data_IF_092575654849
#
_entry.id   IF_092575654849
#
_cell.length_a   1.000
_cell.length_b   1.000
_cell.length_c   1.000
_cell.angle_alpha   90.00
_cell.angle_beta   90.00
_cell.angle_gamma   90.00
#
_symmetry.space_group_name_H-M   'P 1'
#
loop_
_entity.id
_entity.type
_entity.pdbx_description
1 polymer ?
#
# COMPACT_ATOMS: atom_id res chain seq x y z
N UNK A 1 24.66 -14.24 -5.62
CA UNK A 1 23.60 -13.50 -6.93
C UNK A 1 22.01 -13.31 -5.78
N UNK A 2 21.50 -14.25 -4.89
CA UNK A 2 20.58 -13.90 -3.93
C UNK A 2 20.14 -12.60 -3.26
N UNK A 3 21.43 -12.01 -2.64
CA UNK A 3 21.35 -10.71 -2.14
C UNK A 3 21.09 -9.48 -3.27
N UNK A 4 21.98 -9.93 -4.07
CA UNK A 4 21.44 -8.50 -5.51
C UNK A 4 20.34 -8.03 -5.43
N UNK A 5 19.39 -9.63 -6.21
CA UNK A 5 17.72 -9.69 -6.35
C UNK A 5 16.93 -9.24 -5.05
N UNK A 6 17.22 -9.55 -4.11
CA UNK A 6 16.65 -9.04 -2.64
C UNK A 6 16.73 -7.62 -2.94
N UNK A 7 17.95 -6.53 -3.10
CA UNK A 7 17.74 -5.73 -2.86
C UNK A 7 17.61 -4.87 -4.04
N UNK A 8 17.61 -5.09 -5.25
CA UNK A 8 16.85 -5.06 -6.50
C UNK A 8 15.10 -4.87 -5.66
N UNK A 9 14.21 -5.78 -5.48
CA UNK A 9 13.28 -5.71 -5.24
C UNK A 9 12.80 -4.88 -4.34
N UNK A 10 13.83 -4.51 -3.42
CA UNK A 10 13.63 -3.52 -2.18
C UNK A 10 13.48 -2.15 -2.80
N UNK A 11 14.47 -1.63 -3.57
CA UNK A 11 14.31 -0.41 -4.46
C UNK A 11 13.30 -0.22 -5.37
N UNK A 12 12.94 -1.35 -5.85
CA UNK A 12 11.34 -0.95 -6.72
C UNK A 12 10.23 -0.83 -6.02
N UNK A 13 10.03 -1.24 -4.80
CA UNK A 13 9.20 -1.54 -3.91
C UNK A 13 9.12 0.24 -3.19
N UNK A 14 10.03 0.29 -2.47
CA UNK A 14 10.52 1.52 -1.94
C UNK A 14 9.94 2.69 -2.61
N UNK A 15 10.76 2.35 -4.35
CA UNK A 15 10.54 3.93 -5.31
C UNK A 15 8.93 3.65 -5.86
N UNK A 16 8.34 2.70 -6.01
CA UNK A 16 6.81 2.58 -6.10
C UNK A 16 6.07 3.37 -5.24
N UNK A 17 6.49 2.73 -3.51
CA UNK A 17 5.71 3.63 -2.91
C UNK A 17 5.86 5.30 -2.74
N UNK A 18 6.78 5.41 -2.84
CA UNK A 18 7.36 6.72 -3.00
C UNK A 18 6.96 7.91 -3.83
N UNK A 19 7.01 6.97 -5.13
CA UNK A 19 6.08 7.40 -6.25
C UNK A 19 4.73 7.72 -6.09
N UNK A 20 4.00 6.83 -5.88
CA UNK A 20 2.30 6.69 -4.91
C UNK A 20 2.31 8.02 -4.08
N UNK A 21 2.89 8.04 -3.00
CA UNK A 21 2.88 9.62 -1.94
C UNK A 21 3.01 10.77 -2.53
N UNK A 22 4.40 10.83 -3.69
CA UNK A 22 3.97 12.20 -4.65
C UNK A 22 3.04 12.19 -4.92
N UNK A 23 2.21 11.39 -5.83
CA UNK A 23 1.08 11.93 -6.55
C UNK A 23 -0.15 11.86 -5.65
N UNK A 24 -0.52 11.18 -4.43
CA UNK A 24 -1.00 11.07 -3.40
C UNK A 24 -1.05 12.80 -2.74
N UNK A 25 0.08 13.52 -2.78
CA UNK A 25 0.38 14.69 -2.27
C UNK A 25 0.19 15.92 -3.50
N UNK A 26 0.48 15.73 -4.74
CA UNK A 26 0.24 16.56 -6.19
C UNK A 26 -1.29 16.86 -5.86
N UNK A 27 -1.80 15.67 -5.77
CA UNK A 27 -3.71 15.82 -6.09
C UNK A 27 -4.43 16.00 -4.89
N UNK A 28 -3.92 15.71 -3.64
CA UNK A 28 -4.30 16.85 -2.16
C UNK A 28 -3.96 18.63 -2.95
N UNK A 29 -2.65 18.87 -3.18
CA UNK A 29 -2.29 20.21 -3.54
C UNK A 29 -3.60 20.76 -4.71
N UNK A 30 -3.37 20.02 -5.51
CA UNK A 30 -4.51 20.42 -7.22
C UNK A 30 -6.05 20.76 -6.53
N UNK A 31 -6.64 19.38 -5.28
CA UNK A 31 -8.56 19.27 -5.56
C UNK A 31 -8.79 19.20 -4.21
N UNK A 32 -7.82 19.26 -2.97
CA UNK A 32 -8.22 18.96 -1.77
C UNK A 32 -8.85 17.76 -1.54
N UNK A 33 -9.46 17.74 -0.31
CA UNK A 33 -10.39 16.37 0.08
C UNK A 33 -11.94 16.55 -0.86
N UNK A 34 -12.06 17.65 -1.48
CA UNK A 34 -13.18 17.42 -2.76
C UNK A 34 -13.10 16.50 -3.79
N UNK A 35 -11.88 16.19 -4.35
CA UNK A 35 -11.16 15.14 -5.73
C UNK A 35 -11.71 14.28 -5.56
N UNK A 36 -12.27 13.35 -4.22
CA UNK A 36 -13.15 12.04 -4.11
C UNK A 36 -14.69 12.54 -4.65
N UNK A 37 -15.19 13.40 -3.94
CA UNK A 37 -16.33 13.75 -4.58
C UNK A 37 -16.75 14.03 -6.29
N UNK A 38 -15.71 14.19 -7.08
CA UNK A 38 -15.40 14.34 -8.22
C UNK A 38 -15.18 12.94 -8.99
N UNK A 39 -14.36 12.01 -8.20
CA UNK A 39 -14.48 10.75 -9.11
C UNK A 39 -15.23 10.25 -8.30
N UNK A 40 -16.37 9.87 -7.63
CA UNK A 40 -17.52 9.38 -7.14
C UNK A 40 -18.46 9.89 -8.71
N UNK A 41 -18.68 10.80 -9.04
CA UNK A 41 -19.37 11.00 -9.93
C UNK A 41 -19.30 10.85 -11.01
N UNK A 42 -18.33 10.21 -11.09
CA UNK A 42 -17.82 9.40 -12.79
C UNK A 42 -17.91 8.23 -12.53
N UNK A 43 -18.48 7.00 -13.42
CA UNK A 43 -19.39 5.72 -13.26
C UNK A 43 -17.95 4.56 -12.76
N UNK A 44 -16.69 4.69 -13.38
CA UNK A 44 -15.54 4.12 -13.60
C UNK A 44 -14.71 4.50 -11.96
N UNK A 45 -15.33 5.85 -11.23
CA UNK A 45 -14.35 5.91 -9.84
C UNK A 45 -15.24 5.42 -9.05
N UNK A 46 -16.13 4.86 -8.75
CA UNK A 46 -16.50 3.57 -8.01
C UNK A 46 -16.09 2.38 -8.42
N UNK A 47 -15.67 1.95 -9.71
CA UNK A 47 -15.29 0.91 -10.07
C UNK A 47 -13.80 0.67 -9.51
N UNK A 48 -13.40 1.82 -9.74
CA UNK A 48 -11.81 2.03 -8.91
C UNK A 48 -11.79 1.64 -7.57
N UNK A 49 -12.42 2.61 -6.85
CA UNK A 49 -12.54 2.62 -5.20
C UNK A 49 -12.72 1.38 -5.22
N UNK A 50 -13.74 0.10 -5.14
CA UNK A 50 -14.05 -0.75 -5.24
C UNK A 50 -12.66 -2.08 -5.16
N UNK A 51 -12.17 -1.84 -6.68
CA UNK A 51 -10.70 -2.72 -6.39
C UNK A 51 -9.73 -2.38 -6.00
N UNK A 52 -9.49 -1.34 -5.51
CA UNK A 52 -8.33 -0.87 -4.38
C UNK A 52 -8.83 -1.29 -2.80
N UNK A 53 -10.70 -1.56 -2.75
CA UNK A 53 -10.89 -1.95 -1.29
C UNK A 53 -10.33 -3.16 -1.68
N UNK A 54 -10.78 -3.84 -2.34
CA UNK A 54 -10.81 -5.46 -2.37
C UNK A 54 -8.87 -5.79 -2.71
N UNK A 55 -8.09 -4.91 -3.50
CA UNK A 55 -6.96 -5.02 -3.06
C UNK A 55 -6.31 -4.95 -1.23
N UNK A 56 -7.03 -4.18 -1.18
CA UNK A 56 -7.01 -4.07 0.80
C UNK A 56 -7.47 -5.68 1.30
N UNK A 57 -8.39 -5.96 0.84
CA UNK A 57 -8.87 -7.53 1.70
C UNK A 57 -8.06 -8.27 1.23
N UNK A 58 -7.99 -8.45 0.13
CA UNK A 58 -6.69 -9.41 -0.62
C UNK A 58 -5.16 -9.35 -0.25
N UNK A 59 -4.69 -8.43 0.17
CA UNK A 59 -3.82 -7.81 1.11
C UNK A 59 -4.06 -8.06 2.75
N UNK A 60 -5.09 -7.79 2.93
CA UNK A 60 -5.11 -8.51 4.31
C UNK A 60 -5.24 -9.99 5.06
N UNK A 61 -5.90 -10.24 3.43
CA UNK A 61 -5.36 -11.81 3.89
C UNK A 61 -4.13 -12.95 4.08
N UNK A 62 -3.12 -12.11 2.98
CA UNK A 62 -1.92 -12.13 2.79
C UNK A 62 -1.00 -11.72 3.88
N UNK A 63 -1.13 -10.27 5.04
CA UNK A 63 -1.39 -10.24 6.02
C UNK A 63 -1.27 -11.46 7.12
N UNK A 64 -2.57 -11.72 7.37
CA UNK A 64 -3.41 -12.95 8.39
C UNK A 64 -2.64 -13.86 8.25
N UNK A 65 -2.29 -14.44 6.69
CA UNK A 65 -1.78 -15.97 6.62
C UNK A 65 -0.45 -15.73 6.99
N UNK A 66 0.53 -14.70 6.75
CA UNK A 66 1.67 -14.53 6.88
C UNK A 66 2.63 -14.35 8.81
N UNK A 67 1.15 -12.98 9.31
CA UNK A 67 1.09 -12.84 10.67
C UNK A 67 1.10 -13.72 11.70
N UNK A 68 2.11 -14.96 12.63
CA UNK A 68 1.56 -14.93 13.54
C UNK A 68 0.75 -15.00 14.80
N UNK A 69 0.85 -13.65 14.57
CA UNK A 69 -0.13 -12.71 15.95
C UNK A 69 -1.09 -12.16 15.00
N UNK A 70 -2.47 -12.35 15.35
CA UNK A 70 -4.06 -12.24 14.59
C UNK A 70 -3.86 -10.65 15.18
N UNK A 71 -3.62 -9.81 16.58
CA UNK A 71 -3.62 -8.61 16.44
C UNK A 71 -2.58 -7.76 15.84
N UNK A 72 -1.50 -8.44 15.25
CA UNK A 72 -0.48 -7.37 14.52
C UNK A 72 -0.88 -7.64 12.87
N UNK A 73 -1.62 -8.60 12.70
CA UNK A 73 -2.32 -8.80 10.99
C UNK A 73 -3.51 -7.51 11.27
N UNK A 74 -3.94 -7.67 12.07
CA UNK A 74 -5.05 -6.74 11.84
C UNK A 74 -4.77 -5.53 12.04
N UNK A 75 -3.65 -4.87 12.77
CA UNK A 75 -2.87 -3.36 13.08
C UNK A 75 -2.31 -3.09 12.16
N UNK A 76 -2.11 -4.06 11.14
CA UNK A 76 -0.99 -3.67 9.46
C UNK A 76 -2.52 -3.62 8.33
N UNK A 77 -3.81 -4.55 8.64
CA UNK A 77 -4.25 -4.22 7.66
C UNK A 77 -5.64 -3.31 7.50
N UNK A 78 -6.00 -2.94 9.39
CA UNK A 78 -6.81 -1.79 9.60
C UNK A 78 -6.48 -0.60 8.21
N UNK A 79 -5.65 -0.04 8.44
CA UNK A 79 -4.82 1.21 7.96
C UNK A 79 -4.80 1.33 6.81
N UNK A 80 -4.55 0.09 5.74
CA UNK A 80 -5.18 0.34 4.25
C UNK A 80 -6.43 0.68 4.08
N UNK A 81 -7.22 0.49 4.71
CA UNK A 81 -8.63 0.93 4.25
C UNK A 81 -8.96 2.75 4.46
N UNK A 82 -7.85 3.11 5.12
CA UNK A 82 -7.93 4.63 5.14
C UNK A 82 -6.19 4.98 4.60
N UNK A 83 -5.42 4.59 4.56
CA UNK A 83 -4.05 5.14 4.08
C UNK A 83 -3.56 4.42 2.69
N UNK A 84 -4.66 3.46 1.91
CA UNK A 84 -4.34 2.59 1.33
C UNK A 84 -3.12 1.97 0.61
N UNK A 85 -2.68 1.26 0.24
CA UNK A 85 -1.83 0.58 -0.10
C UNK A 85 0.01 0.89 0.26
N UNK A 86 0.11 2.15 0.76
CA UNK A 86 1.30 2.80 1.00
C UNK A 86 1.48 1.88 2.39
N UNK A 87 0.39 1.65 3.00
CA UNK A 87 0.59 0.43 4.19
C UNK A 87 1.18 -0.93 3.90
N UNK A 88 0.34 -1.44 3.11
CA UNK A 88 1.00 -2.75 2.32
C UNK A 88 2.49 -2.57 1.60
N UNK A 89 2.71 -1.24 1.15
CA UNK A 89 4.50 -1.16 1.00
C UNK A 89 5.04 -0.66 2.31
N UNK A 90 5.16 -0.10 3.21
CA UNK A 90 5.48 -0.16 4.23
C UNK A 90 5.38 -1.88 4.57
N UNK A 91 4.70 -2.39 5.20
CA UNK A 91 4.47 -3.62 5.83
C UNK A 91 5.59 -5.13 4.77
N UNK A 92 5.50 -4.91 3.40
CA UNK A 92 6.48 -5.39 2.64
C UNK A 92 7.74 -4.73 3.12
N UNK A 93 8.00 -4.04 3.23
CA UNK A 93 9.51 -3.70 3.19
C UNK A 93 9.78 -4.23 4.69
N UNK A 94 9.50 -4.00 5.64
CA UNK A 94 9.88 -4.38 6.97
C UNK A 94 9.53 -6.08 7.40
N UNK A 95 9.10 -6.90 6.69
CA UNK A 95 8.45 -8.41 6.58
C UNK A 95 9.76 -9.31 5.75
N UNK A 96 9.43 -8.69 4.57
CA UNK A 96 10.59 -9.63 3.04
C UNK A 96 11.90 -9.37 2.90
N UNK A 97 11.97 -8.40 3.22
CA UNK A 97 13.56 -7.65 2.72
C UNK A 97 13.75 -7.36 3.96
N UNK A 98 15.28 -7.95 4.02
CA UNK A 98 16.15 -8.57 5.64
C UNK A 98 16.85 -6.81 5.62
N UNK A 99 16.89 -6.58 6.79
CA UNK A 99 17.78 -5.88 7.57
C UNK A 99 19.12 -5.84 7.15
N UNK A 100 19.49 -5.14 6.48
CA UNK A 100 20.97 -5.11 5.96
C UNK A 100 21.82 -4.90 7.30
N UNK A 101 22.13 -5.60 7.98
CA UNK A 101 22.97 -6.05 8.88
C UNK A 101 24.30 -5.53 7.97
N UNK A 102 24.71 -4.62 8.32
CA UNK A 102 26.36 -4.72 7.88
C UNK A 102 27.21 -5.01 9.27
#
# INVERSE_FOLDING_TARGET
MTDTKKTISKIIIAVAGLLFLVLCWNAYRSVGGSGFGSVLAEPWGLVTLADVMLGGVCMGAVIFAYEKQKRVALMWTLPIFLLGHVVSVAWLLLRFLPQMAD
#
